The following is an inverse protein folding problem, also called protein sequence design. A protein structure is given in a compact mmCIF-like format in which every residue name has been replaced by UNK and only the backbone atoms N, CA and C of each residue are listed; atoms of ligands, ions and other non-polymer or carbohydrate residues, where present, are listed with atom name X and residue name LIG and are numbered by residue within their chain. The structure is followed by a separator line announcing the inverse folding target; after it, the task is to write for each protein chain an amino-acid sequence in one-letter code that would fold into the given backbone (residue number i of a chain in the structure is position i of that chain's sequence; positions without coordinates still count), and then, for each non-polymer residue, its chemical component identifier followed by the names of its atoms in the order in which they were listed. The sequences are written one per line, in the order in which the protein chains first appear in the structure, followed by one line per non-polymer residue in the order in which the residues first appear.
data_IF_465658909091
#
_entry.id   IF_465658909091
#
_cell.length_a   1.000
_cell.length_b   1.000
_cell.length_c   1.000
_cell.angle_alpha   90.00
_cell.angle_beta   90.00
_cell.angle_gamma   90.00
#
_symmetry.space_group_name_H-M   'P 1'
#
loop_
_entity.id
_entity.type
_entity.pdbx_description
1 polymer ?
#
# COMPACT_ATOMS: atom_id res chain seq x y z
N UNK A 1 -11.92 18.16 -6.53
CA UNK A 1 -11.65 17.20 -6.73
C UNK A 1 -10.22 17.87 -7.27
N UNK A 2 -9.37 17.34 -6.54
CA UNK A 2 -7.69 18.07 -6.89
C UNK A 2 -7.16 16.78 -8.14
N UNK A 3 -6.01 17.47 -9.02
CA UNK A 3 -5.53 16.83 -9.44
C UNK A 3 -4.12 16.62 -8.82
N UNK A 4 -3.58 15.38 -8.78
CA UNK A 4 -2.28 15.09 -7.68
C UNK A 4 -0.95 15.08 -8.68
N UNK A 5 -0.16 15.75 -7.83
CA UNK A 5 1.36 15.88 -8.49
C UNK A 5 2.05 14.61 -8.35
N UNK A 6 2.91 14.36 -8.91
CA UNK A 6 4.12 12.87 -8.62
C UNK A 6 4.60 12.99 -7.32
N UNK A 7 4.82 11.90 -6.79
CA UNK A 7 5.39 11.91 -5.61
C UNK A 7 7.19 12.40 -5.51
N UNK A 8 7.41 13.05 -4.45
CA UNK A 8 9.23 12.53 -4.36
C UNK A 8 9.68 11.73 -4.11
N UNK A 9 11.18 11.55 -4.84
CA UNK A 9 11.83 10.15 -4.24
C UNK A 9 11.77 10.09 -3.27
N UNK A 10 12.30 11.06 -1.94
CA UNK A 10 12.59 11.02 -0.64
C UNK A 10 11.34 10.17 0.10
N UNK A 11 10.18 10.53 -0.67
CA UNK A 11 9.10 9.80 0.05
C UNK A 11 8.36 8.22 0.24
N UNK A 12 9.36 8.15 -1.27
CA UNK A 12 9.10 6.23 -1.58
C UNK A 12 10.49 5.82 -0.61
N UNK A 13 11.26 6.60 -0.50
CA UNK A 13 12.32 5.74 0.48
C UNK A 13 12.43 5.45 2.02
N UNK A 14 10.78 6.41 2.44
CA UNK A 14 10.35 5.82 4.02
C UNK A 14 9.83 4.71 3.97
N UNK A 15 9.57 3.67 2.75
CA UNK A 15 9.01 2.36 2.45
C UNK A 15 9.98 1.44 1.88
N UNK A 16 10.66 1.77 0.97
CA UNK A 16 11.04 1.11 -0.47
C UNK A 16 12.90 1.46 -0.19
N UNK A 17 13.15 0.15 -0.68
CA UNK A 17 14.94 0.09 -0.64
C UNK A 17 15.19 0.99 -2.05
N UNK A 18 16.29 2.05 -2.20
CA UNK A 18 16.84 2.79 -2.31
C UNK A 18 17.31 2.25 -3.91
N UNK A 19 17.63 0.92 -4.43
CA UNK A 19 18.03 0.16 -5.31
C UNK A 19 16.80 -0.02 -6.31
N UNK A 20 15.61 -0.43 -6.04
CA UNK A 20 14.57 -0.43 -6.03
C UNK A 20 13.65 0.59 -7.00
N UNK A 21 13.63 2.00 -6.20
CA UNK A 21 13.47 3.03 -6.16
C UNK A 21 14.17 3.70 -7.34
N UNK A 22 15.32 3.74 -7.34
CA UNK A 22 16.04 4.24 -8.69
C UNK A 22 16.20 3.35 -10.06
N UNK A 23 16.09 1.92 -9.60
CA UNK A 23 15.84 1.44 -11.34
C UNK A 23 14.41 1.35 -11.39
N UNK A 24 13.37 1.78 -10.60
CA UNK A 24 12.20 2.06 -11.55
C UNK A 24 12.28 3.22 -11.97
N UNK A 25 13.01 4.35 -11.60
CA UNK A 25 12.65 6.02 -11.87
C UNK A 25 13.64 5.84 -13.08
N UNK A 26 14.74 4.93 -13.47
CA UNK A 26 15.75 4.77 -14.70
C UNK A 26 14.64 4.05 -15.60
N UNK A 27 14.04 3.52 -15.15
CA UNK A 27 13.26 2.14 -16.37
C UNK A 27 14.02 1.17 -16.34
N UNK A 28 14.55 0.75 -15.36
CA UNK A 28 15.81 -0.19 -15.67
C UNK A 28 15.00 -1.47 -14.63
N UNK A 29 13.85 -1.76 -14.64
CA UNK A 29 13.30 -2.78 -14.41
C UNK A 29 13.66 -4.10 -14.81
N UNK A 30 13.95 -4.98 -14.32
CA UNK A 30 14.12 -6.25 -15.19
C UNK A 30 12.73 -7.38 -16.17
N UNK A 31 12.69 -7.82 -16.41
CA UNK A 31 11.84 -8.49 -17.04
C UNK A 31 11.37 -9.57 -15.86
N UNK A 32 11.82 -9.82 -14.95
CA UNK A 32 11.53 -10.64 -13.75
C UNK A 32 10.60 -9.62 -13.21
N UNK A 33 10.97 -8.83 -12.86
CA UNK A 33 10.53 -7.40 -11.75
C UNK A 33 8.79 -7.25 -12.88
N UNK A 34 9.01 -6.79 -13.52
CA UNK A 34 7.93 -6.26 -14.47
C UNK A 34 7.08 -7.86 -14.67
N UNK A 35 7.59 -8.61 -14.72
CA UNK A 35 6.54 -9.86 -14.53
C UNK A 35 5.90 -10.04 -13.27
N UNK A 36 6.52 -10.10 -12.27
CA UNK A 36 6.56 -9.95 -11.28
C UNK A 36 5.02 -8.98 -10.40
N UNK A 37 5.42 -7.60 -10.56
CA UNK A 37 4.36 -6.94 -10.92
C UNK A 37 3.16 -7.60 -11.65
N UNK A 38 3.20 -8.02 -12.67
CA UNK A 38 1.89 -8.02 -13.90
C UNK A 38 1.70 -7.14 -14.58
N UNK A 39 1.81 -5.80 -14.72
CA UNK A 39 1.79 -4.99 -14.96
C UNK A 39 2.10 -4.99 -17.09
N UNK A 40 1.74 -5.91 -17.62
CA UNK A 40 2.15 -6.11 -18.71
C UNK A 40 1.49 -6.25 -20.03
N UNK A 41 1.78 -5.63 -21.15
CA UNK A 41 3.19 -5.02 -20.93
C UNK A 41 3.53 -3.86 -20.87
N UNK A 42 4.55 -4.09 -20.45
CA UNK A 42 5.49 -2.19 -19.87
C UNK A 42 5.44 -0.99 -20.32
N UNK A 43 5.31 -0.50 -19.93
CA UNK A 43 5.51 0.92 -20.74
C UNK A 43 6.07 2.01 -20.23
N UNK A 44 7.02 2.72 -20.92
CA UNK A 44 7.64 3.69 -20.04
C UNK A 44 6.44 5.06 -19.24
N UNK A 45 5.65 5.06 -19.66
CA UNK A 45 4.24 5.81 -19.23
C UNK A 45 3.70 5.07 -17.73
N UNK A 46 3.96 3.99 -17.46
CA UNK A 46 4.11 3.34 -16.16
C UNK A 46 4.75 3.66 -15.10
N UNK A 47 5.92 4.79 -15.35
CA UNK A 47 6.43 5.71 -14.63
C UNK A 47 5.86 6.79 -14.17
N UNK A 48 5.22 7.53 -14.87
CA UNK A 48 4.79 8.65 -14.62
C UNK A 48 3.41 8.31 -13.54
N UNK A 49 2.73 7.55 -14.65
CA UNK A 49 1.07 6.91 -13.51
C UNK A 49 1.18 6.59 -11.89
N UNK A 50 2.69 5.84 -11.91
CA UNK A 50 3.08 5.01 -10.97
C UNK A 50 3.31 6.11 -9.31
N UNK A 51 4.18 7.51 -10.02
CA UNK A 51 4.40 8.74 -9.10
C UNK A 51 3.31 9.60 -9.00
N UNK A 52 2.23 9.39 -10.12
CA UNK A 52 1.02 10.38 -9.45
C UNK A 52 0.30 9.83 -8.67
N UNK A 53 -0.10 8.41 -8.33
CA UNK A 53 -0.48 7.38 -8.22
C UNK A 53 -0.26 7.67 -6.22
N UNK A 54 1.15 7.50 -6.16
CA UNK A 54 1.85 7.72 -4.71
C UNK A 54 1.18 9.03 -4.20
N UNK A 55 1.37 9.92 -5.25
CA UNK A 55 1.99 11.24 -4.90
C UNK A 55 0.27 11.60 -4.22
N UNK A 56 -0.67 11.41 -5.23
CA UNK A 56 -2.31 11.23 -4.64
C UNK A 56 -2.43 11.14 -3.48
N UNK A 57 -1.91 9.57 -2.94
CA UNK A 57 -1.86 8.76 -1.67
C UNK A 57 -1.33 10.13 -0.66
N UNK A 58 -0.29 10.87 -0.87
CA UNK A 58 0.69 11.59 0.30
C UNK A 58 -0.48 12.70 0.56
N UNK A 59 -0.51 13.47 -0.49
CA UNK A 59 -1.47 14.75 -0.70
C UNK A 59 -2.91 14.54 0.00
N UNK A 60 -3.82 13.30 -0.13
CA UNK A 60 -4.77 13.27 0.54
C UNK A 60 -4.46 12.89 2.03
N UNK A 61 -3.56 12.20 2.37
CA UNK A 61 -2.77 12.05 3.88
C UNK A 61 -2.56 13.85 4.38
N UNK A 62 -1.88 14.07 3.24
CA UNK A 62 -1.91 15.84 4.16
C UNK A 62 -2.96 16.37 4.14
N UNK A 63 -3.70 16.55 3.27
CA UNK A 63 -4.64 17.44 3.15
C UNK A 63 -6.13 16.63 4.39
N UNK A 64 -5.76 15.57 4.85
CA UNK A 64 -7.17 15.41 5.47
C UNK A 64 -6.64 15.64 6.98
N UNK A 65 -5.13 15.24 7.42
CA UNK A 65 -4.52 16.33 8.69
C UNK A 65 -4.67 17.71 8.42
N UNK A 66 -4.49 18.31 7.89
CA UNK A 66 -4.53 19.51 7.76
C UNK A 66 -5.52 20.55 7.86
N UNK A 67 -6.32 19.76 6.98
CA UNK A 67 -8.19 20.45 7.68
C UNK A 67 -9.31 19.31 8.17
N UNK A 68 -8.84 18.40 8.63
CA UNK A 68 -9.57 17.44 9.37
C UNK A 68 -10.79 16.69 8.25
N UNK A 69 -11.39 15.49 8.50
CA UNK A 69 -12.30 14.53 8.10
C UNK A 69 -12.02 13.67 7.27
N UNK A 70 -12.32 13.58 6.51
CA UNK A 70 -11.87 11.99 5.50
C UNK A 70 -11.30 12.29 4.08
N UNK A 71 -9.85 12.18 3.61
CA UNK A 71 -9.77 12.69 2.03
C UNK A 71 -9.09 11.03 1.42
N UNK A 72 -9.19 10.66 0.08
CA UNK A 72 -8.93 9.38 -0.59
C UNK A 72 -8.49 9.66 -2.23
N UNK A 73 -7.39 8.83 -2.13
CA UNK A 73 -7.14 8.60 -3.40
C UNK A 73 -7.56 7.41 -4.45
N UNK A 74 -8.30 7.73 -5.61
CA UNK A 74 -9.06 6.61 -6.12
C UNK A 74 -8.21 5.63 -6.79
N UNK A 75 -7.14 5.93 -7.12
CA UNK A 75 -5.84 5.08 -7.51
C UNK A 75 -5.52 4.17 -6.57
N UNK A 76 -5.13 4.45 -5.09
CA UNK A 76 -4.47 4.31 -4.02
C UNK A 76 -4.69 2.35 -4.09
N UNK A 77 -4.20 1.94 -3.07
CA UNK A 77 -4.50 1.11 -2.23
C UNK A 77 -3.21 -0.24 -2.85
N UNK A 78 -2.45 0.13 -2.59
CA UNK A 78 -1.10 -0.80 -3.50
C UNK A 78 -0.68 -1.69 -2.27
N UNK A 79 -1.46 -2.60 -1.96
CA UNK A 79 -1.00 -3.16 -0.31
C UNK A 79 0.28 -4.38 -0.81
N UNK A 80 0.44 -4.65 -2.32
CA UNK A 80 1.20 -5.99 -2.46
C UNK A 80 2.77 -5.18 -2.87
N UNK A 81 2.79 -4.40 -2.39
CA UNK A 81 4.41 -4.15 -3.41
C UNK A 81 5.41 -3.65 -1.36
N UNK A 82 6.63 -4.74 -1.43
CA UNK A 82 7.49 -4.84 -0.19
C UNK A 82 8.83 -4.15 -0.87
N UNK A 83 9.11 -3.97 0.54
CA UNK A 83 10.33 -3.31 0.49
C UNK A 83 11.24 -2.73 -0.85
N UNK A 84 11.05 -3.86 -1.50
CA UNK A 84 12.67 -3.88 -2.34
C UNK A 84 11.91 -4.66 -3.49
N UNK A 85 10.85 -4.53 -3.73
CA UNK A 85 9.93 -5.19 -4.70
C UNK A 85 8.61 -5.30 -5.04
N UNK A 86 8.08 -4.62 -6.31
CA UNK A 86 6.71 -4.39 -6.46
C UNK A 86 5.65 -5.89 -6.78
N UNK A 87 4.94 -6.32 -6.81
CA UNK A 87 4.02 -7.66 -6.92
C UNK A 87 2.23 -7.44 -6.81
N UNK A 88 1.51 -8.15 -7.65
CA UNK A 88 0.77 -8.22 -7.85
C UNK A 88 -0.24 -6.90 -8.23
N UNK A 89 0.19 -6.36 -9.15
CA UNK A 89 -0.45 -4.69 -9.97
C UNK A 89 0.10 -4.04 -9.06
N UNK A 90 1.25 -4.02 -8.24
CA UNK A 90 1.63 -3.09 -6.94
C UNK A 90 3.25 -2.47 -7.05
N UNK A 91 3.47 -1.46 -7.83
CA UNK A 91 4.90 -1.00 -7.92
C UNK A 91 5.71 -0.73 -6.52
N UNK A 92 4.87 0.26 -6.06
CA UNK A 92 5.13 0.86 -4.54
C UNK A 92 3.71 0.80 -3.63
N UNK A 93 4.30 0.93 -2.59
CA UNK A 93 3.22 0.67 -1.15
C UNK A 93 2.77 1.81 -0.65
N UNK A 94 2.05 2.67 -1.41
CA UNK A 94 1.26 3.97 -0.84
C UNK A 94 0.73 3.82 0.51
N UNK A 95 0.42 2.67 1.08
CA UNK A 95 -0.18 2.79 2.82
C UNK A 95 0.71 2.88 3.36
N UNK A 96 1.92 2.57 3.26
CA UNK A 96 3.11 2.24 3.89
C UNK A 96 3.88 3.49 4.25
N UNK A 97 4.04 4.38 2.64
CA UNK A 97 5.01 5.38 2.35
C UNK A 97 3.70 6.46 3.42
N UNK A 98 2.17 6.48 3.18
CA UNK A 98 1.62 7.40 3.66
C UNK A 98 1.76 7.40 5.28
N UNK A 99 1.77 6.21 5.66
CA UNK A 99 1.92 5.83 7.65
C UNK A 99 3.20 6.50 7.75
N UNK A 100 4.73 6.08 7.19
CA UNK A 100 5.79 6.59 7.32
C UNK A 100 5.90 7.89 7.43
N UNK A 101 5.32 8.61 6.27
CA UNK A 101 5.25 10.02 6.36
C UNK A 101 4.41 10.85 7.31
N UNK A 102 3.25 9.92 8.07
CA UNK A 102 2.56 10.63 8.78
C UNK A 102 3.29 10.93 9.97
N UNK A 103 3.55 9.98 10.43
CA UNK A 103 4.72 9.36 11.76
C UNK A 103 6.02 9.87 11.84
N UNK A 104 6.85 10.65 10.63
CA UNK A 104 7.74 10.69 10.39
C UNK A 104 7.53 12.53 10.65
N UNK A 105 7.30 12.81 9.50
CA UNK A 105 6.76 14.34 9.44
C UNK A 105 5.93 14.98 9.08
N UNK A 106 4.37 14.48 9.42
CA UNK A 106 3.64 15.41 9.57
C UNK A 106 2.74 14.97 11.35
N UNK A 107 3.89 15.18 12.54
CA UNK A 107 3.83 14.68 13.75
C UNK A 107 2.75 13.54 13.97
N UNK A 108 1.92 12.64 13.69
CA UNK A 108 1.48 11.68 13.85
C UNK A 108 2.01 10.41 14.77
N UNK A 109 1.74 10.34 16.09
CA UNK A 109 2.02 9.71 16.88
C UNK A 109 1.39 7.95 16.99
N UNK A 110 0.98 8.02 16.10
CA UNK A 110 0.44 6.42 15.81
C UNK A 110 -0.41 6.17 14.87
N UNK A 111 -0.53 5.15 13.71
CA UNK A 111 -1.35 5.03 12.54
C UNK A 111 -1.75 3.44 12.95
N UNK A 112 -3.35 3.44 12.28
CA UNK A 112 -3.85 2.39 11.71
C UNK A 112 -3.84 2.26 10.35
N UNK A 113 -3.57 1.06 9.78
CA UNK A 113 -3.58 0.99 8.05
C UNK A 113 -4.97 -0.33 8.44
N UNK A 114 -6.16 -0.37 8.29
CA UNK A 114 -6.82 -0.98 7.99
C UNK A 114 -7.21 -1.37 6.18
N UNK A 115 -7.10 -2.56 6.33
CA UNK A 115 -7.02 -3.35 4.72
C UNK A 115 -8.41 -3.85 4.65
N UNK A 116 -9.38 -3.84 3.53
CA UNK A 116 -10.74 -4.75 3.59
C UNK A 116 -10.31 -4.89 2.18
N UNK A 117 -9.37 -4.92 1.55
CA UNK A 117 -8.97 -5.77 0.44
C UNK A 117 -8.93 -7.01 0.22
N UNK A 118 -10.17 -7.91 -0.59
CA UNK A 118 -9.95 -9.26 -0.40
C UNK A 118 -9.06 -10.06 -0.60
N UNK A 119 -7.77 -9.71 -0.76
CA UNK A 119 -6.16 -10.42 -0.82
C UNK A 119 -5.82 -9.80 0.43
N UNK A 120 -4.24 -10.32 1.45
CA UNK A 120 -4.09 -9.56 2.01
C UNK A 120 -3.04 -8.67 1.31
N UNK A 121 -3.10 -7.78 2.35
CA UNK A 121 -2.10 -6.95 2.22
C UNK A 121 -0.63 -6.88 2.69
N UNK A 122 -0.08 -7.86 2.33
CA UNK A 122 1.23 -8.40 2.49
C UNK A 122 2.68 -7.58 2.46
N UNK A 123 2.49 -7.11 1.37
CA UNK A 123 3.54 -5.60 1.42
C UNK A 123 3.61 -4.81 2.63
N UNK A 124 2.23 -4.25 3.10
CA UNK A 124 1.73 -3.62 4.13
C UNK A 124 2.64 -3.91 5.29
N UNK A 125 2.34 -5.06 6.21
CA UNK A 125 2.19 -6.15 6.59
C UNK A 125 3.89 -6.08 6.55
N UNK A 126 5.09 -6.68 6.04
CA UNK A 126 6.04 -7.08 5.81
C UNK A 126 6.88 -5.22 6.39
N UNK A 127 6.43 -4.10 5.56
CA UNK A 127 6.91 -3.02 5.38
C UNK A 127 6.85 -2.52 6.86
N UNK A 128 5.91 -2.59 7.68
CA UNK A 128 5.14 -1.64 8.70
C UNK A 128 5.72 -3.02 10.10
N UNK A 129 6.08 -3.95 9.60
CA UNK A 129 6.15 -4.78 10.83
C UNK A 129 7.20 -4.86 12.10
N UNK A 130 8.35 -3.76 11.63
CA UNK A 130 9.29 -3.22 12.74
C UNK A 130 8.84 -1.70 13.18
N UNK A 131 8.03 -1.22 12.40
CA UNK A 131 7.38 0.78 13.64
C UNK A 131 6.23 0.19 14.35
N UNK A 132 6.75 0.26 15.49
CA UNK A 132 5.89 -0.19 16.55
C UNK A 132 4.75 0.98 16.63
N UNK A 133 4.64 2.39 15.98
CA UNK A 133 3.69 3.15 16.17
C UNK A 133 2.63 3.14 15.19
N UNK A 134 2.99 1.98 14.02
CA UNK A 134 2.12 1.54 13.33
C UNK A 134 1.61 0.16 13.39
N UNK A 135 -0.02 0.08 13.27
CA UNK A 135 -0.95 -1.58 13.07
C UNK A 135 -1.59 -1.84 11.76
N UNK A 136 -1.13 -3.01 11.59
CA UNK A 136 -1.90 -3.53 10.76
C UNK A 136 -2.43 -4.40 10.21
N UNK A 137 -4.16 -4.00 10.27
CA UNK A 137 -5.26 -4.66 10.48
C UNK A 137 -5.70 -4.95 8.45
N UNK A 138 -6.03 -6.70 8.65
CA UNK A 138 -6.02 -7.13 7.65
C UNK A 138 -7.60 -8.09 7.52
N UNK A 139 -8.62 -7.97 6.95
CA UNK A 139 -9.28 -8.57 6.76
C UNK A 139 -9.72 -8.86 4.99
N UNK A 140 -9.08 -10.32 4.83
CA UNK A 140 -9.19 -10.93 3.56
C UNK A 140 -9.67 -12.28 3.33
N UNK A 141 -9.83 -12.07 2.34
CA UNK A 141 -9.84 -14.02 1.61
C UNK A 141 -8.89 -15.06 2.29
N UNK A 142 -9.33 -15.89 3.31
CA UNK A 142 -8.52 -16.93 3.62
C UNK A 142 -7.67 -17.73 2.53
N UNK A 143 -8.40 -18.01 1.56
CA UNK A 143 -7.07 -18.66 0.48
C UNK A 143 -6.81 -17.91 -0.98
N UNK A 144 -7.22 -16.72 -0.86
CA UNK A 144 -6.68 -15.76 -2.20
C UNK A 144 -5.45 -15.38 -2.17
N UNK A 145 -4.92 -14.60 -3.19
CA UNK A 145 -3.69 -14.42 -2.98
C UNK A 145 -3.44 -13.37 -2.01
N UNK A 146 -2.16 -13.08 -1.16
CA UNK A 146 -0.48 -14.16 -1.75
C UNK A 146 -1.29 -15.77 -1.04
N UNK A 147 -0.47 -16.66 -1.93
CA UNK A 147 -0.55 -17.97 -1.58
C UNK A 147 -0.01 -18.16 -0.39
N UNK A 148 0.73 -17.62 0.11
CA UNK A 148 1.88 -18.05 1.72
C UNK A 148 1.36 -16.32 2.53
N UNK A 149 0.68 -15.89 3.27
CA UNK A 149 0.45 -15.11 3.88
C UNK A 149 1.63 -14.12 4.94
N UNK A 150 1.95 -13.33 5.09
CA UNK A 150 2.62 -12.95 6.00
C UNK A 150 1.88 -12.65 6.76
N UNK A 151 2.77 -12.23 8.01
CA UNK A 151 1.97 -11.32 9.24
C UNK A 151 1.86 -10.51 9.90
N UNK A 152 0.67 -9.74 9.79
CA UNK A 152 0.20 -8.25 10.37
C UNK A 152 0.19 -8.23 11.38
N UNK A 153 -0.24 -7.24 12.07
CA UNK A 153 -0.30 -7.32 13.84
C UNK A 153 -1.86 -8.15 14.07
N UNK A 154 -3.00 -7.90 13.07
CA UNK A 154 -4.12 -8.30 13.35
C UNK A 154 -4.41 -8.77 11.36
N UNK A 155 -4.73 -10.54 11.11
CA UNK A 155 -5.17 -10.88 10.47
C UNK A 155 -6.41 -11.57 10.85
N UNK A 156 -7.41 -11.09 9.77
CA UNK A 156 -9.19 -11.68 10.11
C UNK A 156 -9.28 -13.03 9.14
N UNK A 157 -8.72 -14.14 8.64
CA UNK A 157 -8.90 -14.74 7.13
C UNK A 157 -10.77 -14.98 7.45
N UNK A 158 -11.09 -14.27 6.36
CA UNK A 158 -12.35 -14.78 6.04
C UNK A 158 -13.01 -16.06 4.93
N UNK A 159 -13.54 -17.26 4.71
CA UNK A 159 -13.31 -18.36 4.56
C UNK A 159 -14.27 -17.89 2.54
N UNK A 160 -13.71 -18.64 1.65
CA UNK A 160 -13.85 -17.91 0.32
C UNK A 160 -15.19 -18.38 0.12
N UNK A 161 -16.25 -17.16 -0.29
CA UNK A 161 -17.50 -17.29 -0.69
C UNK A 161 -18.62 -16.98 0.32
N UNK A 162 -18.01 -16.34 1.25
CA UNK A 162 -18.37 -15.84 2.06
C UNK A 162 -19.08 -14.94 1.78
N UNK A 163 -20.89 -14.60 2.20
CA UNK A 163 -21.33 -13.09 2.27
C UNK A 163 -21.10 -12.01 2.99
N UNK A 164 -22.09 -11.38 2.61
CA UNK A 164 -21.93 -9.79 3.26
C UNK A 164 -21.94 -10.06 4.92
N UNK A 165 -23.08 -10.85 5.30
CA UNK A 165 -23.25 -11.43 6.95
C UNK A 165 -21.67 -11.94 7.92
N UNK A 166 -21.30 -12.49 7.31
CA UNK A 166 -20.20 -13.32 7.66
C UNK A 166 -19.14 -11.96 7.44
N UNK A 167 -18.60 -11.53 5.99
CA UNK A 167 -17.38 -10.42 5.92
C UNK A 167 -17.84 -9.47 6.94
N UNK A 168 -19.19 -8.78 7.08
CA UNK A 168 -19.26 -7.55 7.82
C UNK A 168 -19.33 -7.62 9.03
N UNK A 169 -19.54 -9.18 10.06
CA UNK A 169 -19.48 -9.73 11.51
C UNK A 169 -17.41 -9.30 11.80
N UNK A 170 -16.89 -10.01 10.61
CA UNK A 170 -15.32 -9.98 10.52
C UNK A 170 -14.92 -8.65 10.58
N UNK A 171 -15.46 -7.65 9.94
CA UNK A 171 -15.29 -6.52 10.25
C UNK A 171 -15.06 -5.77 11.01
N UNK A 172 -16.51 -5.79 11.91
CA UNK A 172 -17.03 -5.42 13.14
C UNK A 172 -15.89 -6.38 14.09
N UNK A 173 -15.42 -7.28 14.25
CA UNK A 173 -14.74 -7.99 15.06
C UNK A 173 -13.14 -7.38 15.18
N UNK A 174 -12.92 -6.84 13.91
CA UNK A 174 -11.89 -5.90 13.28
C UNK A 174 -11.02 -4.73 14.24
N UNK A 175 -12.09 -4.08 14.21
CA UNK A 175 -12.11 -2.40 14.54
C UNK A 175 -12.77 -2.55 16.09
#
# INVERSE_FOLDING_TARGET
MHRPEPIDRELLLLAHDADFVDRFLAGDLTDKEEKRIGLTPWTPSMIQRTLVLMGGAVEATEHALSHGGVAGNMAGGTHHAHRAFGSGYCVFNDLAVCARHALEHLGVERVAVVDLDVHQGDGTATILADEPRACTISVHCSTNFPFRKSQSDHDFPVPPGSGDEVYLSTVREAL
#
